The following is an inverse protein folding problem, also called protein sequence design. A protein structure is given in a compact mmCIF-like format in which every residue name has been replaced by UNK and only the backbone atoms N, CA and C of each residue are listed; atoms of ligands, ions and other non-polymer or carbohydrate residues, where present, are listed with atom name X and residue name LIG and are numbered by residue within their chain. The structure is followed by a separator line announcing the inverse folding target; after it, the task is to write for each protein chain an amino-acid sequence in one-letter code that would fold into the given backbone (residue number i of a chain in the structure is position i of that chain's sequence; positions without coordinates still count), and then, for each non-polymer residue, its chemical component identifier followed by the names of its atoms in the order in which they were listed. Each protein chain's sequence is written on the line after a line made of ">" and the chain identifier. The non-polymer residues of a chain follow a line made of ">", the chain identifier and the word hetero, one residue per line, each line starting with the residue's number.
data_IF_210640149759
#
_entry.id   IF_210640149759
#
_cell.length_a   1.000
_cell.length_b   1.000
_cell.length_c   1.000
_cell.angle_alpha   90.00
_cell.angle_beta   90.00
_cell.angle_gamma   90.00
#
_symmetry.space_group_name_H-M   'P 1'
#
loop_
_entity.id
_entity.type
_entity.pdbx_description
1 polymer ?
#
# COMPACT_ATOMS: atom_id res chain seq x y z
N UNK A 1 -49.92 38.75 -33.44
CA UNK A 1 -49.46 38.19 -32.05
C UNK A 1 -48.55 37.06 -31.40
N UNK A 2 -49.84 35.87 -31.65
CA UNK A 2 -48.78 34.21 -31.28
C UNK A 2 -47.74 33.93 -32.18
N UNK A 3 -47.97 34.45 -33.17
CA UNK A 3 -46.71 34.02 -34.42
C UNK A 3 -45.36 35.09 -33.93
N UNK A 4 -45.43 36.21 -33.66
CA UNK A 4 -44.61 36.58 -33.66
C UNK A 4 -43.85 36.72 -31.59
N UNK A 5 -44.34 36.17 -30.51
CA UNK A 5 -44.14 35.78 -29.91
C UNK A 5 -43.81 34.62 -29.22
N UNK A 6 -43.98 33.89 -30.27
CA UNK A 6 -43.18 32.29 -30.63
C UNK A 6 -41.77 32.56 -30.80
N UNK A 7 -41.67 33.70 -31.98
CA UNK A 7 -40.48 34.14 -33.02
C UNK A 7 -39.79 34.87 -32.10
N UNK A 8 -39.67 35.34 -30.78
CA UNK A 8 -38.96 36.16 -30.12
C UNK A 8 -38.73 35.17 -29.07
N UNK A 9 -39.73 34.51 -28.43
CA UNK A 9 -39.30 33.23 -27.66
C UNK A 9 -38.20 31.83 -28.24
N UNK A 10 -38.31 32.02 -29.20
CA UNK A 10 -37.02 30.65 -30.23
C UNK A 10 -35.80 31.69 -30.52
N UNK A 11 -36.14 33.00 -30.43
CA UNK A 11 -34.77 33.77 -30.31
C UNK A 11 -34.02 34.22 -29.40
N UNK A 12 -34.52 34.17 -27.92
CA UNK A 12 -34.13 33.70 -26.68
C UNK A 12 -33.82 33.06 -26.19
N UNK A 13 -34.39 31.32 -26.64
CA UNK A 13 -34.08 30.27 -26.81
C UNK A 13 -32.57 29.45 -27.46
N UNK A 14 -32.36 30.60 -28.62
CA UNK A 14 -31.27 30.79 -29.39
C UNK A 14 -29.91 31.20 -28.80
N UNK A 15 -30.39 32.29 -28.07
CA UNK A 15 -29.20 33.29 -27.83
C UNK A 15 -28.65 32.63 -26.40
N UNK A 16 -29.76 31.79 -25.84
CA UNK A 16 -28.96 31.06 -25.02
C UNK A 16 -27.72 29.31 -25.62
N UNK A 17 -28.14 29.15 -26.25
CA UNK A 17 -27.76 28.14 -26.39
C UNK A 17 -26.19 28.61 -27.97
N UNK A 18 -26.04 30.02 -27.79
CA UNK A 18 -24.67 30.14 -28.37
C UNK A 18 -23.86 31.12 -27.31
N UNK A 19 -24.37 31.19 -26.18
CA UNK A 19 -23.79 31.87 -25.13
C UNK A 19 -21.99 30.15 -25.02
N UNK A 20 -21.35 30.22 -25.70
CA UNK A 20 -20.08 29.25 -25.69
C UNK A 20 -19.55 30.01 -23.67
N UNK A 21 -19.98 28.52 -23.01
CA UNK A 21 -19.74 28.28 -21.60
C UNK A 21 -18.58 29.17 -21.73
N UNK A 22 -18.84 29.85 -20.47
CA UNK A 22 -17.77 30.85 -19.85
C UNK A 22 -16.84 29.65 -19.52
N UNK A 23 -15.53 28.87 -20.04
CA UNK A 23 -14.80 28.04 -19.28
C UNK A 23 -15.29 28.03 -18.14
N UNK A 24 -15.89 26.66 -17.46
CA UNK A 24 -16.24 26.89 -16.14
C UNK A 24 -15.25 27.07 -15.15
N UNK A 25 -14.74 28.26 -14.54
CA UNK A 25 -13.38 28.59 -13.68
C UNK A 25 -13.52 27.61 -12.88
N UNK A 26 -12.47 26.40 -13.29
CA UNK A 26 -12.11 25.47 -12.54
C UNK A 26 -12.58 25.22 -11.08
N UNK A 27 -13.65 24.52 -10.62
CA UNK A 27 -14.30 24.47 -9.05
C UNK A 27 -13.16 24.24 -8.25
N UNK A 28 -11.57 23.71 -8.67
CA UNK A 28 -10.37 24.32 -7.58
C UNK A 28 -10.14 25.90 -7.91
N UNK A 29 -10.11 26.41 -8.86
CA UNK A 29 -9.58 27.76 -8.88
C UNK A 29 -10.92 28.78 -7.74
N UNK A 30 -12.14 28.43 -7.93
CA UNK A 30 -13.07 29.09 -6.69
C UNK A 30 -12.90 28.99 -5.31
N UNK A 31 -12.44 27.50 -5.19
CA UNK A 31 -12.34 27.36 -3.35
C UNK A 31 -10.56 27.42 -3.32
N UNK A 32 -10.03 27.63 -4.22
CA UNK A 32 -8.35 28.07 -3.88
C UNK A 32 -8.11 29.51 -3.87
N UNK A 33 -9.22 30.25 -3.62
CA UNK A 33 -9.33 31.85 -3.58
C UNK A 33 -9.55 32.46 -2.23
N UNK A 34 -11.08 31.15 -1.69
CA UNK A 34 -11.35 32.08 -0.17
C UNK A 34 -10.49 31.61 0.85
N UNK A 35 -10.15 32.53 1.24
CA UNK A 35 -9.05 32.09 2.97
C UNK A 35 -9.99 31.56 3.70
N UNK A 36 -11.53 31.59 4.08
CA UNK A 36 -12.42 30.31 4.42
C UNK A 36 -12.32 29.30 4.21
N UNK A 37 -11.54 28.89 3.14
CA UNK A 37 -12.31 27.50 3.01
C UNK A 37 -10.70 26.34 2.97
N UNK A 38 -9.75 27.50 2.82
CA UNK A 38 -8.12 26.99 3.09
C UNK A 38 -7.85 26.28 4.22
N UNK A 39 -7.28 25.38 4.18
CA UNK A 39 -6.33 24.74 6.07
C UNK A 39 -5.77 25.90 5.98
N UNK A 40 -5.60 26.01 7.56
CA UNK A 40 -4.94 26.52 8.16
C UNK A 40 -3.21 26.79 7.71
N UNK A 41 -1.87 27.36 7.56
CA UNK A 41 -0.86 27.09 7.10
C UNK A 41 -0.22 25.99 7.98
N UNK A 42 0.24 24.80 7.55
CA UNK A 42 1.29 23.97 8.33
C UNK A 42 2.83 24.46 9.11
N UNK A 43 3.04 24.47 10.47
CA UNK A 43 4.28 24.85 10.83
C UNK A 43 5.40 23.75 10.37
N UNK A 44 6.54 24.37 10.09
CA UNK A 44 7.67 23.44 9.11
C UNK A 44 8.19 22.33 10.40
N UNK A 45 8.14 21.64 9.52
CA UNK A 45 8.39 19.90 10.02
C UNK A 45 9.85 19.75 10.08
N UNK A 46 10.21 19.59 11.24
CA UNK A 46 11.60 18.92 11.45
C UNK A 46 11.73 17.47 11.63
N UNK A 47 11.88 16.33 11.03
CA UNK A 47 12.06 15.05 10.70
C UNK A 47 13.00 14.94 12.06
N UNK A 48 13.91 15.21 12.60
CA UNK A 48 14.85 14.94 13.63
C UNK A 48 14.35 15.23 15.08
N UNK A 49 13.04 15.78 15.11
CA UNK A 49 12.88 16.34 16.49
C UNK A 49 11.23 16.24 16.24
N UNK A 50 10.90 16.10 15.84
CA UNK A 50 9.14 16.33 15.72
C UNK A 50 8.86 14.72 15.36
N UNK A 51 7.82 14.42 15.40
CA UNK A 51 6.88 12.94 15.34
C UNK A 51 5.34 13.47 14.74
N UNK A 52 5.21 13.14 13.49
CA UNK A 52 3.90 12.99 12.99
C UNK A 52 2.51 12.13 12.90
N UNK A 53 2.07 13.06 13.96
CA UNK A 53 1.10 12.07 14.46
C UNK A 53 -0.24 12.41 14.46
N UNK A 54 -1.11 11.51 13.14
CA UNK A 54 -2.49 11.72 12.64
C UNK A 54 -3.32 10.64 12.65
N UNK A 55 -4.39 10.97 12.42
CA UNK A 55 -5.55 10.52 12.33
C UNK A 55 -5.59 10.11 11.10
N UNK A 56 -5.05 8.52 10.45
CA UNK A 56 -5.75 7.81 9.06
C UNK A 56 -7.25 7.93 8.48
N UNK A 57 -7.20 8.22 7.46
CA UNK A 57 -9.00 8.44 6.73
C UNK A 57 -8.47 7.19 5.46
N UNK A 58 -8.13 7.31 4.24
CA UNK A 58 -7.96 6.71 3.37
C UNK A 58 -6.02 6.44 2.95
N UNK A 59 -6.31 4.69 2.40
CA UNK A 59 -5.14 4.29 2.41
C UNK A 59 -5.33 3.89 0.50
N UNK A 60 -4.20 4.58 -0.18
CA UNK A 60 -3.77 4.21 -1.52
C UNK A 60 -2.18 3.23 -1.56
N UNK A 61 -2.35 2.48 -2.96
CA UNK A 61 -1.10 1.88 -3.27
C UNK A 61 -0.52 2.43 -4.84
N UNK A 62 0.27 2.84 -4.99
CA UNK A 62 1.00 3.01 -5.92
C UNK A 62 2.51 1.95 -6.25
N UNK A 63 2.73 2.28 -7.21
CA UNK A 63 3.97 1.31 -7.76
C UNK A 63 5.09 2.39 -7.42
N UNK A 64 6.41 2.32 -7.29
CA UNK A 64 7.78 3.42 -6.72
C UNK A 64 8.79 2.21 -6.74
N UNK A 65 9.55 3.46 -6.97
CA UNK A 65 11.29 2.65 -6.84
C UNK A 65 11.58 2.60 -5.27
N UNK A 66 12.29 1.75 -4.88
CA UNK A 66 12.91 1.37 -3.97
C UNK A 66 13.53 2.69 -2.89
N UNK A 67 13.12 2.96 -1.80
CA UNK A 67 14.02 3.61 -1.11
C UNK A 67 15.87 3.05 -0.61
N UNK A 68 16.64 4.02 -1.11
CA UNK A 68 18.46 3.36 -1.07
C UNK A 68 18.55 3.56 0.33
N UNK A 69 18.21 4.34 1.04
CA UNK A 69 18.65 4.33 2.54
C UNK A 69 17.74 4.60 3.62
N UNK A 70 17.78 3.65 4.70
CA UNK A 70 16.39 3.93 5.68
C UNK A 70 16.93 5.39 6.37
N UNK A 71 15.41 6.52 6.73
CA UNK A 71 15.36 7.62 6.94
C UNK A 71 16.08 7.32 8.39
N UNK A 72 15.84 5.93 9.09
CA UNK A 72 16.11 5.90 10.52
C UNK A 72 17.61 5.37 10.75
N UNK A 73 18.15 6.57 10.87
CA UNK A 73 19.46 6.23 11.40
C UNK A 73 20.48 4.95 11.66
N UNK A 74 20.94 4.12 10.85
CA UNK A 74 21.69 3.02 11.69
C UNK A 74 20.79 1.58 11.60
N UNK A 75 19.43 1.91 10.94
CA UNK A 75 18.76 0.60 10.62
C UNK A 75 19.08 0.59 8.83
N UNK A 76 19.20 -0.59 8.60
CA UNK A 76 18.87 -1.69 7.15
C UNK A 76 17.76 -1.18 6.19
N UNK A 77 17.24 -0.90 5.34
CA UNK A 77 16.36 -0.63 4.46
C UNK A 77 15.71 -2.23 4.35
N UNK A 78 14.35 -2.29 4.53
CA UNK A 78 13.62 -3.33 4.78
C UNK A 78 12.95 -3.62 3.16
N UNK A 79 13.06 -4.63 3.09
CA UNK A 79 12.07 -5.31 1.58
C UNK A 79 13.19 -5.37 0.62
N UNK A 80 12.37 -4.92 -0.53
CA UNK A 80 13.01 -5.01 -1.93
C UNK A 80 14.29 -4.06 -1.91
N UNK A 81 15.29 -3.86 -2.26
CA UNK A 81 16.30 -2.92 -2.71
C UNK A 81 16.30 -1.90 -3.93
N UNK A 82 15.89 -3.10 -5.19
CA UNK A 82 15.54 -2.88 -6.45
C UNK A 82 14.49 -3.10 -7.15
N UNK A 83 14.65 -2.47 -8.48
CA UNK A 83 13.26 -2.73 -8.99
C UNK A 83 11.91 -2.03 -8.69
N UNK A 84 11.01 -2.46 -9.06
CA UNK A 84 9.64 -0.92 -8.65
C UNK A 84 8.78 -2.52 -7.55
N UNK A 85 8.62 -1.49 -6.31
CA UNK A 85 8.11 -2.22 -5.25
C UNK A 85 6.88 -1.14 -5.01
N UNK A 86 5.91 -2.10 -3.91
CA UNK A 86 4.75 -1.59 -3.62
C UNK A 86 4.87 -0.17 -2.60
N UNK A 87 4.05 1.37 -2.98
CA UNK A 87 4.31 2.03 -1.42
C UNK A 87 3.04 1.86 -1.20
N UNK A 88 2.85 2.39 0.16
CA UNK A 88 1.41 2.20 0.44
C UNK A 88 1.38 3.59 0.76
N UNK A 89 0.02 4.58 0.88
CA UNK A 89 -0.07 5.74 0.94
C UNK A 89 -1.26 5.90 1.96
N UNK A 90 -1.12 6.44 3.80
CA UNK A 90 -1.85 6.70 4.44
C UNK A 90 -2.10 8.30 4.48
N UNK A 91 -3.56 8.66 3.88
CA UNK A 91 -3.90 10.15 4.10
C UNK A 91 -4.58 9.90 5.44
N UNK A 92 -4.08 11.66 5.86
CA UNK A 92 -4.94 11.79 7.38
C UNK A 92 -5.10 13.28 7.76
N UNK A 93 -5.04 13.51 9.02
CA UNK A 93 -5.04 15.02 9.56
C UNK A 93 -4.85 14.65 10.59
N UNK A 94 -3.56 15.40 10.97
CA UNK A 94 -3.28 15.90 12.56
C UNK A 94 -4.30 16.58 13.41
N UNK A 95 -3.76 16.00 14.76
CA UNK A 95 -5.00 17.35 15.36
C UNK A 95 -4.70 18.68 15.35
N UNK A 96 -3.85 19.28 15.04
CA UNK A 96 -4.20 20.81 14.45
C UNK A 96 -4.82 21.17 13.46
N UNK A 97 -5.27 19.85 12.75
CA UNK A 97 -5.46 19.95 11.62
C UNK A 97 -4.98 20.37 10.02
N UNK A 98 -3.64 19.63 10.15
CA UNK A 98 -2.60 19.89 8.66
C UNK A 98 -3.01 18.47 8.35
N UNK A 99 -3.33 18.38 7.13
CA UNK A 99 -3.47 17.15 6.28
C UNK A 99 -2.02 16.59 5.76
N UNK A 100 -1.97 15.64 6.26
CA UNK A 100 -0.81 14.19 5.98
C UNK A 100 -0.90 13.43 4.92
N UNK A 101 0.21 12.69 4.03
CA UNK A 101 0.26 12.17 3.25
C UNK A 101 1.65 11.61 3.55
N UNK A 102 1.45 10.04 4.34
CA UNK A 102 2.32 9.07 4.58
C UNK A 102 2.64 8.02 3.48
N UNK A 103 4.05 7.93 2.75
CA UNK A 103 4.56 6.86 2.25
C UNK A 103 5.11 6.21 2.91
N UNK A 104 4.08 4.69 2.90
CA UNK A 104 4.97 3.97 3.76
C UNK A 104 5.74 2.57 2.61
N UNK A 105 6.88 2.57 2.62
CA UNK A 105 7.88 1.66 2.20
C UNK A 105 8.44 0.14 2.65
N UNK A 106 8.80 -0.73 2.29
CA UNK A 106 9.62 -1.70 2.74
C UNK A 106 8.48 -2.82 3.27
N UNK A 107 7.01 -2.63 3.28
CA UNK A 107 6.50 -3.38 3.05
C UNK A 107 6.20 -4.38 1.97
N UNK A 108 6.69 -5.90 2.22
CA UNK A 108 6.38 -6.69 1.25
C UNK A 108 5.54 -7.72 0.95
N UNK A 109 4.66 -7.99 0.12
CA UNK A 109 3.48 -8.64 -0.15
C UNK A 109 4.19 -10.19 -0.48
N UNK A 110 3.07 -11.62 0.87
CA UNK A 110 3.12 -12.53 0.90
C UNK A 110 2.00 -13.45 0.96
N UNK A 111 2.38 -14.70 0.76
CA UNK A 111 1.29 -15.66 1.02
C UNK A 111 1.61 -16.97 1.45
N UNK A 112 1.22 -18.13 2.11
CA UNK A 112 1.57 -19.35 2.57
C UNK A 112 1.17 -20.32 1.61
N UNK A 113 1.91 -21.27 1.45
CA UNK A 113 1.80 -22.71 0.26
C UNK A 113 2.22 -23.56 1.15
N UNK A 114 1.34 -24.93 1.33
CA UNK A 114 1.55 -26.30 1.95
C UNK A 114 2.94 -26.94 1.35
N UNK A 115 3.46 -27.82 2.20
CA UNK A 115 4.85 -28.73 2.26
C UNK A 115 4.67 -30.00 1.75
N UNK A 116 4.87 -30.58 1.04
CA UNK A 116 4.69 -32.27 1.34
C UNK A 116 5.58 -32.81 2.90
N UNK A 117 4.64 -33.86 3.62
CA UNK A 117 5.03 -34.11 4.92
C UNK A 117 6.62 -34.58 4.52
N UNK A 118 7.35 -34.17 5.33
CA UNK A 118 8.75 -34.34 5.43
C UNK A 118 9.69 -33.61 4.59
N UNK A 119 9.65 -32.79 3.76
CA UNK A 119 9.92 -32.28 2.65
C UNK A 119 11.35 -31.45 4.09
N UNK A 120 12.32 -31.56 3.58
CA UNK A 120 13.61 -30.39 4.12
C UNK A 120 13.09 -29.01 3.89
N UNK A 121 12.89 -28.91 2.93
CA UNK A 121 13.08 -27.24 1.88
C UNK A 121 14.33 -26.75 2.36
N UNK A 122 15.82 -27.10 2.18
CA UNK A 122 17.24 -26.59 2.38
C UNK A 122 16.62 -24.99 1.72
N UNK A 123 17.71 -24.44 2.40
CA UNK A 123 17.98 -22.91 1.18
C UNK A 123 17.96 -23.00 0.44
N UNK A 124 18.92 -24.03 -0.33
CA UNK A 124 19.29 -24.62 -1.98
C UNK A 124 18.07 -25.03 -2.67
N UNK A 125 17.29 -25.48 -1.82
CA UNK A 125 15.80 -25.49 -2.52
C UNK A 125 14.65 -24.57 -2.87
N UNK A 126 15.00 -24.07 -1.56
CA UNK A 126 13.76 -22.34 -1.78
C UNK A 126 14.23 -21.57 -2.74
N UNK A 127 15.83 -21.70 -3.02
CA UNK A 127 16.40 -20.52 -3.78
C UNK A 127 16.31 -21.67 -5.37
N UNK A 128 16.00 -22.72 -5.80
CA UNK A 128 16.10 -23.60 -6.60
C UNK A 128 14.32 -22.94 -7.56
N UNK A 129 13.44 -23.08 -6.12
CA UNK A 129 12.05 -23.30 -6.58
C UNK A 129 11.58 -21.69 -6.60
N UNK A 130 12.43 -20.95 -5.69
CA UNK A 130 12.41 -19.01 -6.13
C UNK A 130 13.03 -19.14 -7.60
N UNK A 131 14.19 -19.72 -8.17
CA UNK A 131 14.54 -19.54 -9.76
C UNK A 131 13.75 -20.38 -10.56
N UNK A 132 13.06 -21.19 -9.98
CA UNK A 132 12.01 -21.93 -11.55
C UNK A 132 10.90 -20.92 -11.76
N UNK A 133 10.49 -20.81 -10.11
CA UNK A 133 9.01 -19.54 -10.33
C UNK A 133 8.93 -18.47 -10.76
N UNK A 134 10.44 -17.44 -11.00
CA UNK A 134 10.38 -16.58 -11.51
C UNK A 134 10.64 -16.70 -13.09
N UNK A 135 11.28 -17.95 -13.32
CA UNK A 135 11.49 -18.26 -14.44
C UNK A 135 10.10 -17.97 -15.39
N UNK A 136 8.85 -18.97 -14.90
CA UNK A 136 7.18 -19.23 -15.13
C UNK A 136 6.68 -17.89 -14.69
N UNK A 137 6.90 -17.41 -14.25
CA UNK A 137 5.99 -15.78 -13.99
C UNK A 137 7.18 -14.85 -15.21
N UNK A 138 6.50 -14.39 -16.00
CA UNK A 138 6.63 -13.03 -16.85
C UNK A 138 6.32 -11.93 -15.99
N UNK A 139 7.56 -11.47 -15.19
CA UNK A 139 7.73 -10.30 -15.10
C UNK A 139 8.52 -9.34 -16.11
N UNK A 140 7.52 -8.28 -15.75
CA UNK A 140 7.87 -7.28 -16.69
C UNK A 140 9.25 -6.31 -16.45
N UNK A 141 10.41 -6.88 -16.43
CA UNK A 141 11.77 -6.06 -16.21
C UNK A 141 12.35 -6.01 -14.54
N UNK A 142 11.49 -7.13 -13.72
CA UNK A 142 11.86 -7.60 -12.45
C UNK A 142 11.96 -8.89 -12.01
N UNK A 143 12.04 -9.43 -10.77
CA UNK A 143 11.89 -10.46 -10.17
C UNK A 143 10.39 -10.47 -9.64
N UNK A 144 10.13 -11.28 -10.14
CA UNK A 144 7.96 -11.92 -9.38
C UNK A 144 8.45 -12.34 -8.34
N UNK A 145 8.91 -13.57 -7.60
CA UNK A 145 9.01 -13.55 -6.25
C UNK A 145 10.65 -13.63 -5.62
N UNK A 146 10.20 -12.14 -4.69
CA UNK A 146 11.44 -11.98 -3.74
C UNK A 146 11.93 -12.76 -2.62
N UNK A 147 11.70 -13.64 -2.34
CA UNK A 147 12.21 -14.79 -1.20
C UNK A 147 10.90 -15.97 -0.59
N UNK A 148 12.03 -16.53 -0.43
CA UNK A 148 10.83 -18.08 -0.12
C UNK A 148 11.35 -18.24 1.36
N UNK A 149 10.27 -17.99 2.65
CA UNK A 149 10.78 -18.67 4.08
C UNK A 149 10.55 -19.88 4.31
N UNK A 150 11.07 -20.49 4.81
CA UNK A 150 10.55 -21.81 5.45
C UNK A 150 9.72 -21.31 7.22
N UNK A 151 8.20 -21.92 6.89
CA UNK A 151 7.33 -21.26 8.43
C UNK A 151 7.34 -22.76 9.14
N UNK A 152 7.69 -23.16 10.09
CA UNK A 152 7.16 -24.12 11.37
C UNK A 152 6.18 -23.85 12.00
N UNK A 153 5.41 -25.10 12.38
CA UNK A 153 4.72 -24.84 13.76
C UNK A 153 2.93 -24.20 13.46
N UNK A 154 3.01 -24.19 12.21
CA UNK A 154 1.74 -23.53 11.53
C UNK A 154 0.82 -24.70 11.20
N UNK A 155 -1.01 -23.84 11.23
CA UNK A 155 -1.96 -24.95 11.12
C UNK A 155 -3.05 -24.73 10.17
N UNK A 156 -3.68 -25.09 9.34
CA UNK A 156 -4.77 -24.83 8.21
C UNK A 156 -5.85 -24.38 9.71
N UNK A 157 -6.74 -23.45 9.34
CA UNK A 157 -7.67 -23.38 9.98
C UNK A 157 -8.89 -23.89 10.13
N UNK A 158 -8.88 -24.26 8.52
CA UNK A 158 -10.09 -25.03 8.19
C UNK A 158 -9.79 -26.60 8.04
N UNK A 159 -10.98 -27.16 9.28
CA UNK A 159 -10.43 -28.58 9.87
C UNK A 159 -10.28 -28.64 11.03
N UNK A 160 -10.55 -29.85 11.78
CA UNK A 160 -9.67 -29.95 12.22
C UNK A 160 -8.65 -31.52 12.64
N UNK A 161 -7.57 -31.25 12.94
CA UNK A 161 -6.22 -32.06 13.10
C UNK A 161 -5.86 -32.30 13.83
N UNK A 162 -6.71 -32.22 15.10
CA UNK A 162 -6.21 -31.61 16.89
C UNK A 162 -4.65 -31.13 16.74
N UNK A 163 -3.24 -31.26 17.47
CA UNK A 163 -2.11 -30.55 17.45
C UNK A 163 -1.43 -30.56 16.51
N UNK A 164 -1.62 -31.29 15.48
CA UNK A 164 -1.14 -31.60 14.48
C UNK A 164 -0.71 -30.00 12.95
N UNK A 165 0.73 -29.66 13.79
CA UNK A 165 1.34 -28.86 13.00
C UNK A 165 2.32 -28.90 11.69
N UNK A 166 2.13 -28.56 10.92
CA UNK A 166 2.82 -28.22 9.74
C UNK A 166 4.19 -27.54 9.24
N UNK A 167 5.03 -27.46 8.40
CA UNK A 167 5.80 -26.20 7.80
C UNK A 167 5.30 -26.10 6.57
N UNK A 168 4.98 -25.18 6.21
CA UNK A 168 4.95 -24.00 4.91
C UNK A 168 5.66 -23.34 4.41
N UNK A 169 5.66 -22.72 3.19
CA UNK A 169 6.57 -21.89 2.78
C UNK A 169 5.93 -20.40 2.74
N UNK A 170 6.21 -19.68 3.15
CA UNK A 170 6.17 -17.81 2.99
C UNK A 170 6.94 -17.34 2.19
N UNK A 171 5.98 -17.26 0.93
CA UNK A 171 6.64 -17.18 -0.30
C UNK A 171 6.24 -15.39 -0.55
N UNK A 172 6.96 -14.61 -0.64
CA UNK A 172 7.16 -13.43 -0.99
C UNK A 172 7.21 -12.89 -2.42
N UNK A 173 6.33 -11.61 -2.75
CA UNK A 173 6.43 -11.31 -3.71
C UNK A 173 6.48 -9.65 -4.37
N UNK A 174 7.65 -9.36 -5.26
CA UNK A 174 8.01 -7.83 -5.26
C UNK A 174 7.11 -7.30 -5.90
N UNK A 175 5.50 -7.10 -6.33
CA UNK A 175 4.48 -6.46 -6.42
C UNK A 175 3.63 -7.79 -6.17
N UNK A 176 2.09 -6.99 -5.84
CA UNK A 176 1.16 -7.67 -4.81
C UNK A 176 -0.10 -8.41 -6.13
N UNK A 177 0.48 -7.74 -7.45
CA UNK A 177 -0.14 -8.41 -8.97
C UNK A 177 0.59 -9.51 -8.94
N UNK A 178 2.05 -9.99 -8.46
CA UNK A 178 2.54 -11.80 -8.62
C UNK A 178 1.80 -12.49 -7.91
N UNK A 179 1.23 -12.63 -6.27
CA UNK A 179 0.88 -13.20 -5.94
C UNK A 179 -0.47 -13.80 -6.41
N UNK A 180 -1.41 -13.57 -7.77
CA UNK A 180 -2.01 -14.39 -8.46
C UNK A 180 -1.65 -15.24 -9.24
N UNK A 181 -0.32 -14.68 -9.83
CA UNK A 181 0.26 -15.17 -11.07
C UNK A 181 0.80 -16.37 -10.14
N UNK A 182 2.25 -16.73 -9.12
CA UNK A 182 2.64 -17.08 -8.20
C UNK A 182 1.82 -18.53 -7.54
N UNK A 183 0.74 -18.05 -7.05
CA UNK A 183 -0.36 -18.83 -6.13
C UNK A 183 -1.00 -19.97 -8.04
N UNK A 184 -1.01 -19.38 -8.94
CA UNK A 184 -1.61 -20.17 -9.98
C UNK A 184 -0.57 -21.32 -10.18
N UNK A 185 0.66 -21.11 -10.17
CA UNK A 185 1.38 -22.37 -10.80
C UNK A 185 2.02 -22.83 -9.48
N UNK A 186 1.81 -22.74 -8.08
CA UNK A 186 1.89 -23.64 -6.70
C UNK A 186 0.80 -24.36 -6.98
N UNK A 187 -0.50 -23.62 -7.15
CA UNK A 187 -1.77 -24.55 -6.86
C UNK A 187 -1.57 -25.35 -8.38
N UNK A 188 -0.86 -25.42 -9.53
CA UNK A 188 -1.31 -26.00 -11.08
C UNK A 188 -0.15 -27.11 -10.73
N UNK A 189 0.76 -27.02 -9.71
CA UNK A 189 1.74 -28.23 -9.71
C UNK A 189 3.23 -27.43 -10.59
N UNK A 190 3.93 -27.68 -9.42
CA UNK A 190 5.38 -27.04 -9.71
C UNK A 190 6.43 -28.25 -9.44
N UNK A 191 7.72 -28.36 -10.09
CA UNK A 191 8.42 -28.80 -9.68
C UNK A 191 9.49 -29.03 -8.40
N UNK A 192 8.80 -29.61 -6.88
CA UNK A 192 9.96 -29.25 -6.13
C UNK A 192 11.28 -30.22 -6.38
N UNK A 193 12.23 -29.35 -5.50
CA UNK A 193 13.74 -29.84 -5.74
C UNK A 193 13.46 -30.83 -5.07
N UNK A 194 13.97 -32.55 -5.30
CA UNK A 194 13.88 -34.04 -4.94
C UNK A 194 12.68 -33.98 -4.61
N UNK A 195 11.74 -33.82 -4.69
CA UNK A 195 10.25 -34.55 -4.68
C UNK A 195 9.69 -34.70 -5.50
N UNK A 196 10.46 -34.09 -6.74
CA UNK A 196 8.80 -34.01 -8.22
C UNK A 196 7.99 -33.12 -8.19
N UNK A 197 6.98 -33.36 -9.14
CA UNK A 197 5.75 -32.68 -9.27
C UNK A 197 4.83 -32.65 -8.21
N UNK A 198 4.38 -31.03 -7.70
CA UNK A 198 3.33 -31.33 -7.07
C UNK A 198 2.50 -30.19 -6.79
N UNK A 199 1.64 -30.02 -6.08
CA UNK A 199 0.30 -29.01 -6.32
C UNK A 199 0.14 -28.72 -4.80
N UNK A 200 0.46 -27.56 -4.83
CA UNK A 200 0.21 -26.70 -2.99
C UNK A 200 -0.72 -26.45 -3.11
N UNK A 201 -1.52 -26.62 -1.71
CA UNK A 201 -3.17 -25.39 -1.31
C UNK A 201 -1.64 -24.28 -0.82
N UNK A 202 -2.58 -23.14 -1.29
CA UNK A 202 -2.30 -21.84 -0.89
C UNK A 202 -3.09 -21.20 0.21
N UNK A 203 -2.15 -20.55 1.25
CA UNK A 203 -3.48 -19.98 2.03
C UNK A 203 -3.39 -18.33 2.24
N UNK A 204 -3.97 -17.52 2.90
CA UNK A 204 -3.76 -16.59 3.06
C UNK A 204 -3.49 -15.56 1.72
N UNK A 205 -3.94 -15.72 0.44
CA UNK A 205 -2.56 -15.77 -0.72
C UNK A 205 -4.31 -14.86 -1.21
N UNK A 206 -5.82 -14.65 -0.82
CA UNK A 206 -6.68 -14.19 -1.72
C UNK A 206 -6.65 -12.83 -0.31
N UNK A 207 -5.82 -12.71 0.66
CA UNK A 207 -5.39 -11.29 1.38
C UNK A 207 -5.40 -10.27 0.53
N UNK A 208 -6.07 -8.90 0.59
CA UNK A 208 -5.62 -7.64 0.21
C UNK A 208 -4.73 -6.67 -0.08
N UNK A 209 -3.49 -6.53 -0.46
CA UNK A 209 -2.46 -5.88 0.06
C UNK A 209 -2.08 -5.06 1.38
N UNK A 210 -3.30 -3.98 1.13
CA UNK A 210 -3.52 -2.98 1.83
C UNK A 210 -4.08 -3.73 3.32
N UNK A 211 -5.31 -4.41 2.93
CA UNK A 211 -5.47 -5.16 4.34
C UNK A 211 -4.37 -6.01 5.42
N UNK A 212 -3.85 -6.72 4.36
CA UNK A 212 -1.96 -7.81 4.66
C UNK A 212 -1.32 -6.69 5.78
N UNK A 213 -1.10 -5.52 5.39
CA UNK A 213 -0.32 -4.29 6.30
C UNK A 213 -1.66 -3.80 7.28
N UNK A 214 -2.61 -3.33 7.15
CA UNK A 214 -2.80 -3.15 8.03
C UNK A 214 -3.48 -4.20 9.37
N UNK A 215 -3.66 -5.92 8.88
CA UNK A 215 -3.93 -6.27 9.94
C UNK A 215 -1.99 -6.97 10.42
N UNK A 216 -1.06 -6.95 9.95
CA UNK A 216 0.41 -6.97 10.16
C UNK A 216 1.23 -5.97 10.86
N UNK A 217 0.43 -4.81 10.93
CA UNK A 217 1.05 -3.57 11.77
C UNK A 217 -0.36 -2.95 13.03
N UNK A 218 -0.95 -3.80 12.74
CA UNK A 218 -2.09 -3.61 13.98
C UNK A 218 -3.06 -2.37 13.60
N UNK A 219 -3.11 -1.73 12.61
CA UNK A 219 -3.51 -0.48 11.85
C UNK A 219 -4.67 -0.43 11.70
N UNK A 220 -5.87 -0.16 12.54
CA UNK A 220 -7.31 -0.72 12.15
C UNK A 220 -8.22 1.15 11.62
N UNK A 221 -8.88 0.92 10.76
CA UNK A 221 -10.01 1.80 10.66
C UNK A 221 -9.94 3.13 11.04
N UNK A 222 -9.79 4.40 10.62
CA UNK A 222 -9.44 5.79 11.29
C UNK A 222 -8.23 5.71 13.01
N UNK A 223 -7.87 4.39 13.00
CA UNK A 223 -6.99 4.98 14.19
C UNK A 223 -6.34 6.12 13.99
N UNK A 224 -5.32 6.69 14.94
CA UNK A 224 -4.54 7.44 15.05
C UNK A 224 -2.78 6.61 15.22
N UNK A 225 -2.24 7.31 13.77
CA UNK A 225 -0.75 6.35 13.28
C UNK A 225 0.04 7.62 14.09
N UNK A 226 1.22 7.02 14.62
CA UNK A 226 2.55 8.10 14.73
C UNK A 226 3.38 7.43 14.26
N UNK A 227 4.30 8.17 13.24
CA UNK A 227 5.51 8.26 12.76
C UNK A 227 6.37 9.16 13.47
N UNK A 228 7.50 8.18 14.51
CA UNK A 228 8.15 9.02 15.56
C UNK A 228 9.61 9.96 14.97
N UNK A 229 9.73 10.78 15.44
CA UNK A 229 11.15 11.64 15.09
C UNK A 229 12.11 11.00 14.73
N UNK A 230 12.90 11.13 14.00
CA UNK A 230 14.17 10.59 13.58
C UNK A 230 14.08 8.95 12.67
N UNK A 231 12.96 8.41 11.96
CA UNK A 231 12.43 7.76 11.64
C UNK A 231 11.69 7.84 10.55
N UNK A 232 11.57 8.96 9.68
CA UNK A 232 11.07 9.64 8.54
C UNK A 232 11.75 10.63 7.76
N UNK A 233 11.70 10.74 6.57
CA UNK A 233 12.28 12.00 5.63
C UNK A 233 11.13 12.60 4.77
N UNK A 234 11.24 14.27 5.48
CA UNK A 234 9.92 15.02 4.61
C UNK A 234 10.24 15.06 3.57
N UNK A 235 9.26 14.96 2.53
CA UNK A 235 9.33 15.49 0.86
C UNK A 235 8.75 16.68 0.46
N UNK A 236 9.49 17.64 -0.22
CA UNK A 236 9.66 18.96 -0.59
C UNK A 236 9.27 19.05 -1.96
N UNK A 237 9.03 20.41 -2.57
CA UNK A 237 9.13 20.75 -3.93
C UNK A 237 8.35 19.89 -4.70
N UNK A 238 9.69 19.38 -5.57
CA UNK A 238 8.78 18.56 -7.16
C UNK A 238 8.78 17.25 -6.51
N UNK A 239 9.75 16.52 -5.30
CA UNK A 239 8.95 15.19 -4.96
C UNK A 239 8.35 15.12 -4.12
N UNK A 240 7.24 15.84 -4.00
CA UNK A 240 5.44 15.76 -3.65
C UNK A 240 4.95 15.02 -4.65
N UNK A 241 4.14 14.65 -4.48
CA UNK A 241 3.05 13.42 -5.14
C UNK A 241 1.86 13.43 -4.68
N UNK A 242 1.40 14.13 -3.39
CA UNK A 242 0.56 14.51 -2.79
C UNK A 242 0.17 16.46 -2.96
N UNK A 243 -0.82 16.54 -2.64
CA UNK A 243 -1.06 18.26 -2.46
C UNK A 243 -1.34 18.09 -0.77
N UNK A 244 -1.17 17.46 -0.48
CA UNK A 244 -1.24 17.48 1.47
C UNK A 244 0.15 18.65 1.93
N UNK A 245 0.08 18.99 3.14
CA UNK A 245 0.51 19.76 3.27
C UNK A 245 1.63 19.05 4.31
N UNK A 246 1.72 17.96 4.55
CA UNK A 246 2.88 17.25 5.32
C UNK A 246 3.22 16.12 4.39
N UNK A 247 4.08 15.52 3.56
CA UNK A 247 4.61 14.56 3.09
C UNK A 247 5.39 13.88 3.28
N UNK A 248 5.59 12.96 4.10
CA UNK A 248 6.78 11.93 4.49
C UNK A 248 7.03 10.57 4.13
N UNK A 249 8.74 10.12 4.01
CA UNK A 249 8.62 8.46 3.64
C UNK A 249 9.05 7.95 5.05
N UNK A 250 8.40 6.97 5.29
CA UNK A 250 8.77 6.60 6.43
C UNK A 250 9.02 4.59 5.99
N UNK A 251 9.93 3.87 6.54
CA UNK A 251 9.20 2.44 6.57
C UNK A 251 8.12 1.47 7.67
N UNK A 252 7.17 0.61 7.25
CA UNK A 252 6.25 -0.12 7.89
C UNK A 252 6.75 -0.57 9.00
N UNK A 253 7.59 -0.31 9.28
CA UNK A 253 8.38 -1.08 10.55
C UNK A 253 8.70 0.08 11.89
N UNK A 254 9.13 0.95 11.45
CA UNK A 254 8.77 1.88 12.40
C UNK A 254 7.54 3.06 12.79
N UNK A 255 6.57 2.50 12.23
CA UNK A 255 5.01 3.25 12.05
C UNK A 255 4.90 2.52 14.03
N UNK A 256 3.83 3.75 14.98
CA UNK A 256 3.36 3.10 15.64
C UNK A 256 1.85 3.41 15.57
N UNK A 257 1.23 1.98 15.47
CA UNK A 257 -0.74 2.08 15.56
C UNK A 257 -0.89 2.34 17.00
N UNK A 258 -2.02 3.26 16.99
CA UNK A 258 -2.18 3.66 18.38
C UNK A 258 -4.09 2.65 18.67
N UNK A 259 -3.79 2.00 19.60
CA UNK A 259 -5.20 1.82 19.41
C UNK A 259 -6.49 2.46 20.19
N UNK A 260 -7.52 3.08 19.77
CA UNK A 260 -8.46 3.73 19.93
C UNK A 260 -9.06 3.36 21.30
N UNK A 261 -8.22 3.71 22.29
CA UNK A 261 -8.46 3.71 24.21
C UNK A 261 -8.03 4.91 24.70
N UNK A 262 -8.41 5.22 25.72
CA UNK A 262 -7.91 6.33 26.40
C UNK A 262 -7.81 7.56 25.70
N UNK A 263 -6.85 7.99 25.80
CA UNK A 263 -6.56 9.23 24.89
C UNK A 263 -6.39 9.36 23.85
N UNK A 264 -6.16 8.16 22.55
CA UNK A 264 -6.46 7.86 21.57
C UNK A 264 -7.83 7.72 20.77
N UNK A 265 -9.07 7.97 21.86
CA UNK A 265 -10.82 8.10 21.52
C UNK A 265 -10.90 9.22 20.65
N UNK A 266 -9.70 10.45 20.82
CA UNK A 266 -10.20 11.54 19.84
C UNK A 266 -10.27 11.38 18.18
N UNK A 267 -11.64 12.22 18.16
CA UNK A 267 -12.15 12.27 16.59
C UNK A 267 -11.48 13.96 15.94
#
# INVERSE_FOLDING_TARGET
>A
MEAEAMEEEAEQLGALEDANPTPAADASTFLAADPRWIRPPAPPLDATTDAVVFQWIDVAMCDGDALQSNPCAGKEVVGATSGPVPILRLFGVTESGNSVCAQIHGFTPYFFASLPERYPATEEQREELMRDLNRQVEARGGVAVAGIELVHGKQSLMGYYGDKKANFLKVYTSLPSYVTKTRKLLEGGVNLPGHGLYEATTFESNVKYVLRFMIDCDISGANWVEVPAGTYRVRAGAEKRSHCQYEVDVFFNELVSHQAIGAWQKI
#
